data_IF_450550694317
#
_entry.id   IF_450550694317
#
_cell.length_a   1.000
_cell.length_b   1.000
_cell.length_c   1.000
_cell.angle_alpha   90.00
_cell.angle_beta   90.00
_cell.angle_gamma   90.00
#
_symmetry.space_group_name_H-M   'P 1'
#
loop_
_entity.id
_entity.type
_entity.pdbx_description
1 polymer ?
#
# COMPACT_ATOMS: atom_id res chain seq x y z
N UNK A 1 9.39 8.57 10.75
CA UNK A 1 8.13 7.80 11.05
C UNK A 1 8.56 6.40 10.72
N UNK A 2 7.27 5.38 11.39
CA UNK A 2 7.67 4.68 11.95
C UNK A 2 7.71 3.39 10.23
N UNK A 3 8.62 2.62 10.10
CA UNK A 3 8.81 1.93 9.17
C UNK A 3 8.50 0.59 8.44
N UNK A 4 7.52 -0.26 9.72
CA UNK A 4 7.13 -1.23 9.18
C UNK A 4 7.86 -2.75 9.29
N UNK A 5 9.05 -1.90 9.60
CA UNK A 5 10.36 -3.38 9.82
C UNK A 5 11.60 -2.81 10.42
N UNK A 6 11.68 -4.11 11.48
CA UNK A 6 12.62 -4.19 12.33
C UNK A 6 13.77 -5.70 12.26
N UNK A 7 14.73 -5.37 12.66
CA UNK A 7 15.61 -6.43 12.02
C UNK A 7 16.36 -6.84 13.91
N UNK A 8 15.95 -8.38 14.11
CA UNK A 8 16.33 -8.73 15.74
C UNK A 8 17.18 -10.02 15.52
N UNK A 9 18.29 -9.58 16.30
CA UNK A 9 19.28 -10.81 16.91
C UNK A 9 18.67 -11.74 17.75
N UNK A 10 18.50 -12.82 17.26
CA UNK A 10 18.15 -14.04 18.00
C UNK A 10 19.12 -14.91 17.94
N UNK A 11 19.22 -16.69 18.75
CA UNK A 11 19.73 -17.90 18.98
C UNK A 11 19.61 -18.13 17.58
N UNK A 12 20.59 -18.53 17.12
CA UNK A 12 20.30 -19.59 15.75
C UNK A 12 19.16 -20.60 16.19
N UNK A 13 18.60 -21.19 16.85
CA UNK A 13 17.86 -22.26 17.11
C UNK A 13 16.49 -22.04 16.82
N UNK A 14 16.38 -20.03 17.20
CA UNK A 14 15.06 -19.50 16.93
C UNK A 14 14.57 -19.81 15.39
N UNK A 15 15.83 -19.22 14.60
CA UNK A 15 15.54 -19.72 13.19
C UNK A 15 15.27 -20.48 12.67
N UNK A 16 15.97 -21.89 12.82
CA UNK A 16 15.66 -23.28 12.74
C UNK A 16 14.21 -23.89 13.22
N UNK A 17 13.75 -23.23 14.44
CA UNK A 17 12.56 -23.56 15.06
C UNK A 17 11.42 -22.66 13.69
N UNK A 18 11.55 -21.48 13.53
CA UNK A 18 10.83 -20.71 12.55
C UNK A 18 10.50 -21.40 11.11
N UNK A 19 11.73 -21.97 10.97
CA UNK A 19 11.52 -22.24 9.43
C UNK A 19 11.09 -24.03 9.78
N UNK A 20 11.68 -24.93 10.38
CA UNK A 20 10.77 -26.63 10.85
C UNK A 20 9.02 -26.01 10.84
N UNK A 21 8.28 -25.09 11.35
CA UNK A 21 7.06 -24.70 11.50
C UNK A 21 6.87 -24.85 13.21
N UNK A 22 7.85 -25.01 14.14
CA UNK A 22 7.57 -25.02 15.19
C UNK A 22 7.06 -23.19 15.96
N UNK A 23 6.47 -22.83 17.01
CA UNK A 23 5.76 -21.87 17.17
C UNK A 23 6.88 -20.85 17.45
N UNK A 24 7.17 -19.56 17.09
CA UNK A 24 8.46 -18.89 17.62
C UNK A 24 7.50 -17.73 17.97
N UNK A 25 7.76 -17.26 19.46
CA UNK A 25 6.73 -16.05 19.92
C UNK A 25 7.32 -15.51 20.83
N UNK A 26 7.01 -14.20 20.47
CA UNK A 26 8.28 -12.86 21.17
C UNK A 26 7.58 -12.46 22.81
N UNK A 27 8.33 -11.98 23.14
CA UNK A 27 7.71 -11.71 24.40
C UNK A 27 8.24 -10.01 24.45
N UNK A 28 7.28 -9.46 25.50
CA UNK A 28 7.61 -7.95 25.27
C UNK A 28 9.15 -7.28 25.92
N UNK A 29 9.32 -7.80 26.86
CA UNK A 29 10.56 -7.46 27.66
C UNK A 29 11.98 -7.50 26.68
N UNK A 30 12.08 -8.35 25.58
CA UNK A 30 12.71 -8.86 24.77
C UNK A 30 13.09 -7.98 23.85
N UNK A 31 11.66 -6.89 23.20
CA UNK A 31 11.84 -6.19 22.07
C UNK A 31 10.26 -5.56 21.78
N UNK A 32 10.40 -3.84 21.25
CA UNK A 32 8.86 -3.65 21.27
C UNK A 32 8.74 -3.32 19.32
N UNK A 33 7.45 -4.24 19.40
CA UNK A 33 6.97 -3.94 18.28
C UNK A 33 5.29 -3.97 18.15
N UNK A 34 5.35 -3.64 17.25
CA UNK A 34 4.04 -3.36 16.44
C UNK A 34 3.37 -4.01 15.66
N UNK A 35 1.56 -4.23 15.86
CA UNK A 35 0.78 -5.20 15.03
C UNK A 35 0.84 -5.18 13.76
N UNK A 36 1.70 -6.55 12.97
CA UNK A 36 1.73 -6.62 11.54
C UNK A 36 3.22 -5.81 11.22
N UNK A 37 3.78 -5.78 11.84
CA UNK A 37 5.16 -4.76 11.96
C UNK A 37 6.13 -6.72 11.15
N UNK A 38 6.84 -6.05 10.12
CA UNK A 38 7.69 -7.72 9.85
C UNK A 38 9.18 -7.55 10.35
N UNK A 39 9.39 -8.53 10.63
CA UNK A 39 10.80 -8.57 11.41
C UNK A 39 11.91 -9.55 10.68
N UNK A 40 13.16 -9.33 10.39
CA UNK A 40 13.84 -10.04 10.16
C UNK A 40 14.77 -10.72 11.29
N UNK A 41 14.46 -11.94 11.55
CA UNK A 41 15.35 -13.10 12.87
C UNK A 41 16.53 -12.79 12.16
N UNK A 42 17.42 -12.48 13.08
CA UNK A 42 19.23 -12.93 12.49
C UNK A 42 19.92 -13.40 13.20
N UNK A 43 20.90 -14.55 12.89
CA UNK A 43 21.55 -15.55 14.12
C UNK A 43 22.55 -14.54 14.84
N UNK A 44 22.90 -14.63 16.07
CA UNK A 44 23.65 -13.69 17.19
C UNK A 44 25.39 -14.79 16.49
N UNK A 45 25.06 -15.84 15.84
CA UNK A 45 26.08 -16.48 15.65
C UNK A 45 26.67 -16.32 13.81
N UNK A 46 25.64 -16.63 13.25
CA UNK A 46 26.09 -16.54 11.71
C UNK A 46 25.03 -15.43 10.99
N UNK A 47 25.73 -14.37 11.05
CA UNK A 47 24.80 -12.99 10.32
C UNK A 47 24.34 -13.71 9.07
N UNK A 48 24.06 -14.35 8.59
CA UNK A 48 23.91 -15.19 6.73
C UNK A 48 22.39 -15.72 6.96
N UNK A 49 22.61 -16.11 8.39
CA UNK A 49 20.78 -16.81 8.44
C UNK A 49 19.91 -16.13 9.10
N UNK A 50 19.14 -16.28 8.15
CA UNK A 50 17.91 -14.93 8.51
C UNK A 50 16.96 -15.03 8.21
N UNK A 51 15.98 -15.06 9.44
CA UNK A 51 14.38 -15.40 8.36
C UNK A 51 13.59 -13.98 8.57
N UNK A 52 12.90 -13.76 7.85
CA UNK A 52 11.98 -13.07 7.58
C UNK A 52 9.97 -13.58 8.10
N UNK A 53 9.31 -12.75 8.96
CA UNK A 53 8.22 -13.12 9.92
C UNK A 53 8.03 -11.95 9.89
N UNK A 54 6.29 -11.77 9.66
CA UNK A 54 5.27 -10.86 10.56
C UNK A 54 4.81 -10.85 12.08
N UNK A 55 4.79 -10.10 12.79
CA UNK A 55 4.71 -10.10 14.23
C UNK A 55 3.08 -9.54 13.98
N UNK A 56 2.26 -10.29 15.18
CA UNK A 56 0.09 -9.91 15.27
C UNK A 56 0.85 -9.53 16.42
N UNK A 57 0.65 -10.11 17.42
CA UNK A 57 0.62 -9.83 18.88
C UNK A 57 2.00 -10.31 20.09
N UNK A 58 1.96 -10.20 20.97
CA UNK A 58 2.51 -10.81 22.05
C UNK A 58 2.05 -12.40 22.30
N UNK A 59 1.00 -12.62 21.71
CA UNK A 59 0.15 -13.82 22.54
C UNK A 59 0.75 -15.25 20.97
N UNK A 60 0.71 -14.58 20.09
CA UNK A 60 0.66 -15.64 18.73
C UNK A 60 1.94 -15.55 18.21
N UNK A 61 2.62 -16.49 17.41
CA UNK A 61 3.72 -16.98 17.00
C UNK A 61 3.64 -15.90 15.87
N UNK A 62 4.91 -15.76 15.36
CA UNK A 62 5.23 -15.09 14.23
C UNK A 62 4.68 -15.76 13.05
N UNK A 63 4.47 -15.33 11.84
CA UNK A 63 3.84 -15.28 10.78
C UNK A 63 4.94 -16.01 9.62
N UNK A 64 4.71 -16.84 8.85
CA UNK A 64 5.73 -17.00 7.72
C UNK A 64 4.95 -15.87 6.79
N UNK A 65 6.10 -15.53 6.08
CA UNK A 65 5.85 -14.71 4.69
C UNK A 65 4.51 -15.56 3.88
N UNK A 66 3.93 -15.04 2.69
CA UNK A 66 3.64 -15.71 1.39
C UNK A 66 4.27 -15.83 0.71
N UNK A 67 4.74 -16.43 -0.34
CA UNK A 67 5.86 -16.58 -1.64
C UNK A 67 5.33 -16.36 -3.23
N UNK A 68 5.44 -15.29 -3.06
CA UNK A 68 4.47 -14.61 -4.41
C UNK A 68 5.58 -14.82 -5.83
N UNK A 69 6.82 -15.12 -5.42
CA UNK A 69 8.34 -15.26 -6.43
C UNK A 69 7.24 -15.87 -7.31
N UNK A 70 6.76 -17.15 -7.29
CA UNK A 70 6.94 -18.21 -8.50
C UNK A 70 5.40 -17.25 -9.35
N UNK A 71 4.69 -17.07 -8.80
CA UNK A 71 3.30 -17.20 -10.06
C UNK A 71 3.20 -15.70 -9.84
N UNK A 72 3.37 -14.70 -8.37
CA UNK A 72 2.88 -13.52 -8.48
C UNK A 72 1.81 -13.00 -8.41
N UNK A 73 1.31 -11.78 -7.94
CA UNK A 73 -0.35 -11.68 -8.12
C UNK A 73 -0.56 -10.71 -9.27
N UNK A 74 -1.62 -10.80 -10.01
CA UNK A 74 -2.14 -10.32 -11.63
C UNK A 74 -0.39 -10.46 -12.17
N UNK A 75 0.17 -11.64 -12.35
CA UNK A 75 1.32 -11.63 -12.67
C UNK A 75 2.37 -10.30 -12.73
N UNK A 76 2.55 -10.08 -11.55
CA UNK A 76 3.55 -9.07 -10.76
C UNK A 76 4.11 -9.55 -9.51
N UNK A 77 5.57 -9.67 -9.33
CA UNK A 77 6.27 -10.22 -8.47
C UNK A 77 6.81 -9.28 -7.83
N UNK A 78 7.44 -9.58 -6.47
CA UNK A 78 8.08 -8.99 -5.56
C UNK A 78 9.74 -8.87 -6.30
N UNK A 79 10.41 -7.86 -6.24
CA UNK A 79 11.88 -7.22 -6.78
C UNK A 79 12.57 -7.63 -5.36
N UNK A 80 11.75 -7.24 -4.01
CA UNK A 80 12.42 -6.95 -2.84
C UNK A 80 11.96 -7.27 -1.71
N UNK A 81 12.35 -7.72 -0.75
CA UNK A 81 11.09 -7.30 0.61
C UNK A 81 10.68 -6.98 0.84
N UNK A 82 10.52 -5.33 0.55
CA UNK A 82 9.86 -4.70 1.09
C UNK A 82 8.38 -4.30 0.20
N UNK A 83 8.87 -4.91 -0.91
CA UNK A 83 7.59 -5.56 -1.78
C UNK A 83 7.00 -6.66 -1.55
N UNK A 84 7.58 -7.80 -1.16
CA UNK A 84 7.21 -9.04 -0.55
C UNK A 84 6.52 -8.52 0.53
N UNK A 85 6.56 -8.06 1.96
CA UNK A 85 6.13 -7.40 2.72
C UNK A 85 4.60 -6.62 2.50
N UNK A 86 4.56 -5.71 1.38
CA UNK A 86 4.01 -4.83 1.12
C UNK A 86 2.86 -5.74 0.59
N UNK A 87 2.89 -7.01 -0.80
CA UNK A 87 1.92 -8.35 -0.92
C UNK A 87 1.17 -8.48 0.02
N UNK A 88 2.22 -9.33 0.78
CA UNK A 88 1.98 -10.11 2.21
C UNK A 88 0.92 -9.30 2.91
N UNK A 89 0.75 -7.96 3.50
CA UNK A 89 -0.28 -7.31 3.65
C UNK A 89 -1.50 -6.72 2.92
N UNK A 90 -1.39 -6.47 1.54
CA UNK A 90 -2.46 -6.04 0.56
C UNK A 90 -3.41 -7.36 0.34
N UNK A 91 -3.19 -8.47 0.30
CA UNK A 91 -3.78 -9.87 0.15
C UNK A 91 -4.21 -10.62 1.59
N UNK A 92 -3.93 -9.83 2.59
CA UNK A 92 -4.55 -10.07 3.88
C UNK A 92 -5.83 -9.62 4.39
N UNK A 93 -7.09 -10.08 4.30
CA UNK A 93 -7.91 -9.46 4.45
C UNK A 93 -8.53 -9.20 6.25
N UNK A 94 -7.39 -9.74 6.95
CA UNK A 94 -7.40 -9.35 8.03
C UNK A 94 -6.78 -7.93 8.72
N UNK A 95 -6.31 -7.89 7.75
CA UNK A 95 -5.54 -5.96 8.03
C UNK A 95 -6.42 -4.97 6.86
N UNK A 96 -7.64 -4.60 7.16
CA UNK A 96 -8.18 -3.99 6.55
C UNK A 96 -7.82 -2.21 5.95
N UNK A 97 -6.66 -2.04 7.00
CA UNK A 97 -6.05 -0.46 6.62
C UNK A 97 -4.44 -0.74 6.17
N UNK A 98 -4.00 -0.57 5.09
CA UNK A 98 -2.87 -0.58 4.54
C UNK A 98 -1.99 0.39 4.86
N UNK A 99 -0.84 1.00 4.44
CA UNK A 99 -0.02 2.21 4.21
C UNK A 99 1.32 1.54 3.77
N UNK A 100 1.11 2.49 2.71
CA UNK A 100 2.43 2.20 1.69
C UNK A 100 3.27 3.48 1.34
N UNK A 101 4.51 3.77 2.13
CA UNK A 101 4.98 5.01 1.64
C UNK A 101 7.03 4.81 1.05
N UNK A 102 6.81 5.84 0.05
CA UNK A 102 7.71 5.27 -0.81
C UNK A 102 8.00 6.71 -1.66
N UNK A 103 9.63 6.80 -1.95
CA UNK A 103 9.23 7.15 -3.38
C UNK A 103 8.98 7.03 -4.87
N UNK A 104 8.73 7.80 -5.94
CA UNK A 104 8.52 7.44 -7.48
C UNK A 104 9.21 6.50 -7.62
N UNK A 105 8.58 5.33 -8.28
CA UNK A 105 9.56 4.04 -8.47
C UNK A 105 9.39 3.13 -7.67
N UNK A 106 9.00 3.01 -6.38
CA UNK A 106 9.25 2.14 -5.46
C UNK A 106 7.99 1.05 -5.79
N UNK A 107 7.04 1.17 -6.78
CA UNK A 107 5.93 0.00 -7.35
C UNK A 107 4.80 0.45 -5.99
N UNK A 108 4.80 1.00 -5.00
CA UNK A 108 3.62 1.35 -4.16
C UNK A 108 2.35 1.07 -4.82
N UNK A 109 2.06 1.77 -5.66
CA UNK A 109 0.86 1.75 -6.89
C UNK A 109 0.50 0.58 -7.19
N UNK A 110 1.34 0.02 -8.02
CA UNK A 110 1.47 -0.97 -8.90
C UNK A 110 0.90 -1.93 -7.94
N UNK A 111 1.99 -1.95 -7.26
CA UNK A 111 1.61 -3.40 -5.66
C UNK A 111 -0.21 -3.01 -5.61
N UNK A 112 -0.63 -2.32 -5.09
CA UNK A 112 -1.79 -2.30 -4.40
C UNK A 112 -2.94 -2.28 -5.62
N UNK A 113 -2.69 -2.02 -7.04
CA UNK A 113 -3.93 -2.22 -7.82
C UNK A 113 -3.73 -3.58 -8.85
N UNK A 114 -2.41 -4.11 -8.60
CA UNK A 114 -2.42 -6.07 -9.13
C UNK A 114 -2.61 -6.62 -7.54
N UNK A 115 -3.08 -5.80 -6.47
CA UNK A 115 -3.56 -6.98 -4.99
C UNK A 115 -5.03 -6.66 -5.23
N UNK A 116 -5.73 -5.32 -5.86
CA UNK A 116 -6.78 -4.78 -5.74
C UNK A 116 -7.89 -5.88 -7.00
N UNK A 117 -6.90 -5.41 -8.21
CA UNK A 117 -7.63 -6.74 -9.58
C UNK A 117 -7.62 -8.45 -8.87
N UNK A 118 -6.67 -8.87 -8.75
CA UNK A 118 -6.50 -10.11 -8.28
C UNK A 118 -8.21 -10.56 -7.33
N UNK A 119 -8.01 -10.05 -6.34
CA UNK A 119 -8.91 -10.40 -5.05
C UNK A 119 -10.24 -9.48 -5.50
N UNK A 120 -10.23 -8.48 -6.39
CA UNK A 120 -11.94 -8.46 -7.24
C UNK A 120 -12.62 -9.44 -8.62
N UNK A 121 -11.35 -9.38 -9.04
CA UNK A 121 -12.00 -9.85 -10.57
C UNK A 121 -11.62 -11.42 -10.46
N UNK A 122 -11.13 -12.38 -9.86
CA UNK A 122 -10.61 -13.95 -9.82
C UNK A 122 -11.95 -14.63 -8.86
N UNK A 123 -12.18 -15.27 -9.50
CA UNK A 123 -13.73 -15.97 -9.41
C UNK A 123 -13.24 -17.45 -8.11
N UNK A 124 -13.52 -17.34 -7.01
CA UNK A 124 -14.53 -16.09 -6.38
C UNK A 124 -14.10 -14.85 -5.73
N UNK A 125 -14.63 -13.83 -6.08
CA UNK A 125 -14.42 -12.56 -5.46
C UNK A 125 -13.94 -12.41 -4.22
N UNK A 126 -13.28 -11.42 -3.79
CA UNK A 126 -13.47 -11.62 -2.09
C UNK A 126 -14.02 -9.79 -1.93
N UNK A 127 -13.92 -9.32 -2.85
CA UNK A 127 -14.42 -7.87 -2.89
C UNK A 127 -15.16 -7.93 -4.00
N UNK A 128 -16.21 -6.81 -3.93
CA UNK A 128 -17.29 -6.51 -5.16
C UNK A 128 -16.05 -5.52 -6.21
N UNK A 129 -15.33 -4.60 -5.73
CA UNK A 129 -15.13 -3.28 -6.79
C UNK A 129 -13.85 -3.09 -6.35
N UNK A 130 -13.16 -2.62 -7.29
CA UNK A 130 -11.95 -1.41 -6.78
C UNK A 130 -12.48 0.09 -7.02
N UNK A 131 -12.01 0.57 -5.92
CA UNK A 131 -12.06 2.19 -5.67
C UNK A 131 -10.80 2.49 -6.11
N UNK A 132 -10.09 3.12 -6.99
CA UNK A 132 -9.31 4.41 -7.61
C UNK A 132 -9.60 5.40 -6.94
N UNK A 133 -8.71 6.18 -6.27
CA UNK A 133 -8.74 7.64 -6.05
C UNK A 133 -7.59 8.39 -5.87
N UNK A 134 -7.55 9.65 -6.26
CA UNK A 134 -6.63 10.50 -5.83
C UNK A 134 -6.72 11.76 -5.52
N UNK A 135 -6.13 12.92 -4.40
CA UNK A 135 -6.51 14.01 -4.20
C UNK A 135 -6.29 15.26 -5.40
N UNK A 136 -7.28 15.77 -5.77
CA UNK A 136 -6.53 16.57 -6.78
C UNK A 136 -6.36 18.08 -6.53
N UNK A 137 -5.26 18.52 -6.40
CA UNK A 137 -4.60 19.63 -6.05
C UNK A 137 -3.76 20.42 -7.49
N UNK A 138 -5.59 21.37 -8.08
CA UNK A 138 -4.82 22.73 -9.14
C UNK A 138 -3.34 22.71 -8.78
N UNK A 139 -2.44 22.51 -9.59
CA UNK A 139 -1.27 23.52 -10.06
C UNK A 139 -1.89 24.38 -10.85
N UNK A 140 -1.44 26.03 -10.45
CA UNK A 140 -1.62 26.89 -11.24
C UNK A 140 -3.27 27.25 -11.41
N UNK A 141 -3.74 27.96 -12.40
CA UNK A 141 -5.01 28.24 -12.41
C UNK A 141 -6.15 27.34 -11.87
N UNK A 142 -6.93 27.88 -11.69
CA UNK A 142 -8.20 27.23 -11.31
C UNK A 142 -8.73 26.28 -12.88
N UNK A 143 -9.33 25.05 -11.90
CA UNK A 143 -9.94 24.38 -12.64
C UNK A 143 -11.52 24.88 -13.26
N UNK A 144 -11.81 25.60 -12.94
CA UNK A 144 -12.88 26.67 -13.59
C UNK A 144 -12.87 27.13 -15.24
N UNK A 145 -12.16 26.94 -15.94
CA UNK A 145 -11.01 27.97 -17.10
C UNK A 145 -10.84 27.15 -17.63
N UNK A 146 -11.08 25.67 -17.73
CA UNK A 146 -10.64 24.69 -18.42
C UNK A 146 -12.10 24.30 -19.01
N UNK A 147 -11.91 24.06 -20.28
CA UNK A 147 -13.67 23.24 -20.85
C UNK A 147 -13.51 21.66 -20.77
N UNK A 148 -15.00 21.56 -20.83
CA UNK A 148 -15.61 20.55 -20.30
C UNK A 148 -15.89 20.19 -19.03
N UNK A 149 -16.82 19.00 -19.07
CA UNK A 149 -17.31 19.16 -17.72
C UNK A 149 -16.53 18.45 -16.86
N UNK A 150 -16.58 19.00 -15.60
CA UNK A 150 -15.86 18.71 -14.00
C UNK A 150 -15.26 16.86 -13.79
N UNK A 151 -16.08 16.11 -14.58
CA UNK A 151 -15.28 14.85 -15.04
C UNK A 151 -14.29 14.84 -16.14
N UNK A 152 -14.48 15.34 -17.16
CA UNK A 152 -13.18 15.79 -18.07
C UNK A 152 -12.08 16.64 -17.73
N UNK A 153 -12.46 17.50 -17.23
CA UNK A 153 -11.42 18.46 -16.55
C UNK A 153 -10.20 17.72 -15.74
N UNK A 154 -11.28 16.57 -14.85
CA UNK A 154 -10.20 16.02 -13.64
C UNK A 154 -9.18 14.87 -14.35
N UNK A 155 -9.65 14.15 -15.35
CA UNK A 155 -8.90 13.32 -16.12
C UNK A 155 -7.23 13.46 -16.36
N UNK A 156 -6.57 14.63 -16.55
CA UNK A 156 -5.61 14.77 -16.76
C UNK A 156 -4.88 14.20 -15.02
N UNK A 157 -5.45 14.46 -13.64
CA UNK A 157 -5.27 14.30 -13.25
C UNK A 157 -4.79 12.29 -12.51
N UNK A 158 -5.79 11.82 -13.39
CA UNK A 158 -6.37 10.82 -13.17
C UNK A 158 -5.22 9.80 -13.78
N UNK A 159 -4.54 9.97 -14.80
CA UNK A 159 -3.73 9.73 -15.60
C UNK A 159 -2.68 8.63 -15.38
N UNK A 160 -1.72 8.80 -14.48
CA UNK A 160 -1.43 8.12 -14.07
C UNK A 160 -1.74 6.82 -13.46
N UNK A 161 -2.90 6.45 -12.99
CA UNK A 161 -3.62 5.57 -11.99
C UNK A 161 -4.16 4.82 -13.49
N UNK A 162 -4.71 5.20 -14.69
CA UNK A 162 -5.04 4.90 -15.73
C UNK A 162 -4.27 3.96 -16.82
N UNK A 163 -3.04 4.57 -16.27
CA UNK A 163 -1.69 4.01 -17.27
C UNK A 163 -1.08 2.55 -16.51
N UNK A 164 -1.08 2.66 -15.03
CA UNK A 164 -1.04 1.67 -14.26
C UNK A 164 -1.56 0.52 -14.50
N UNK A 165 -3.18 0.99 -14.81
CA UNK A 165 -4.32 -0.21 -15.15
C UNK A 165 -4.09 -0.80 -16.27
N UNK A 166 -3.74 0.50 -17.08
CA UNK A 166 -3.74 -0.01 -18.91
C UNK A 166 -2.17 -1.22 -18.84
N UNK A 167 -1.02 -0.90 -18.05
CA UNK A 167 -0.27 -1.90 -17.89
C UNK A 167 -0.70 -3.37 -17.52
N UNK A 168 -1.44 -3.34 -16.50
CA UNK A 168 -1.83 -4.64 -15.40
C UNK A 168 -2.37 -5.17 -16.72
N UNK A 169 -3.91 -4.68 -17.30
CA UNK A 169 -4.42 -5.58 -18.29
C UNK A 169 -3.45 -5.64 -19.89
N UNK A 170 -2.15 -5.18 -20.20
CA UNK A 170 -1.14 -5.65 -21.13
C UNK A 170 -2.27 -4.94 -22.11
N UNK A 171 -2.36 -5.67 -23.49
CA UNK A 171 -3.10 -5.16 -24.81
C UNK A 171 -4.65 -5.25 -24.75
N UNK A 172 -5.13 -6.20 -23.55
CA UNK A 172 -6.74 -5.91 -23.02
C UNK A 172 -7.66 -4.39 -23.26
N UNK A 173 -7.34 -3.32 -23.74
CA UNK A 173 -8.37 -2.23 -23.42
C UNK A 173 -9.53 -2.64 -23.13
N UNK A 174 -10.05 -3.72 -23.70
CA UNK A 174 -11.33 -3.50 -23.68
C UNK A 174 -11.80 -4.25 -22.69
N UNK A 175 -11.48 -5.46 -22.22
CA UNK A 175 -11.64 -6.06 -21.28
C UNK A 175 -11.63 -4.68 -19.27
N UNK A 176 -10.65 -4.13 -19.97
CA UNK A 176 -10.82 -2.80 -18.70
C UNK A 176 -11.42 -2.09 -18.77
N UNK A 177 -12.11 -1.60 -20.27
CA UNK A 177 -13.23 -0.68 -20.13
C UNK A 177 -14.20 -1.20 -20.00
N UNK A 178 -14.60 -2.57 -20.10
CA UNK A 178 -15.90 -2.91 -19.90
C UNK A 178 -16.10 -3.22 -18.29
N UNK A 179 -15.31 -3.38 -17.29
CA UNK A 179 -14.85 -3.77 -15.84
C UNK A 179 -15.13 -2.13 -15.50
N UNK A 180 -15.11 -0.90 -16.02
CA UNK A 180 -14.60 0.38 -15.66
C UNK A 180 -16.69 0.51 -16.06
N UNK A 181 -16.98 -0.01 -17.48
CA UNK A 181 -18.60 -0.19 -17.24
C UNK A 181 -19.22 -0.64 -16.32
N UNK A 182 -18.93 -1.40 -16.39
CA UNK A 182 -20.13 -2.75 -15.03
C UNK A 182 -19.79 -2.33 -13.84
N UNK A 183 -18.78 -0.85 -13.28
CA UNK A 183 -18.55 -0.46 -12.27
C UNK A 183 -17.76 -1.37 -10.99
N UNK A 184 -17.33 -2.36 -11.44
CA UNK A 184 -16.56 -2.86 -10.79
C UNK A 184 -15.10 -2.21 -10.85
N UNK A 185 -14.96 -1.22 -11.65
CA UNK A 185 -13.30 -0.19 -11.30
C UNK A 185 -13.75 0.67 -11.54
N UNK A 186 -13.93 1.46 -10.57
CA UNK A 186 -14.31 3.02 -10.24
C UNK A 186 -13.05 4.14 -10.17
N UNK A 187 -12.64 5.14 -10.78
CA UNK A 187 -11.45 5.49 -10.87
C UNK A 187 -12.31 7.67 -10.44
N UNK A 188 -11.90 7.69 -9.27
CA UNK A 188 -12.47 9.15 -8.98
C UNK A 188 -11.18 9.53 -8.03
N UNK A 189 -11.28 11.33 -8.26
CA UNK A 189 -11.26 11.92 -7.51
C UNK A 189 -11.34 12.10 -5.98
N UNK A 190 -11.31 12.16 -4.79
CA UNK A 190 -11.16 11.94 -3.74
C UNK A 190 -12.55 12.71 -3.09
N UNK A 191 -12.70 13.96 -3.65
CA UNK A 191 -13.59 14.99 -3.10
C UNK A 191 -15.46 14.23 -3.84
N UNK A 192 -15.29 13.02 -4.89
CA UNK A 192 -16.54 12.23 -5.41
C UNK A 192 -16.97 11.17 -4.24
N UNK A 193 -15.69 10.69 -3.47
CA UNK A 193 -16.08 9.85 -2.40
C UNK A 193 -16.50 10.20 -0.90
N UNK A 194 -15.99 11.81 -1.05
CA UNK A 194 -16.64 12.35 0.30
C UNK A 194 -18.22 12.08 0.48
N UNK A 195 -18.23 11.98 1.65
CA UNK A 195 -19.99 11.58 1.32
C UNK A 195 -20.56 9.93 1.44
N UNK A 196 -19.88 9.29 0.74
CA UNK A 196 -20.35 8.14 0.36
C UNK A 196 -19.66 6.81 1.37
N UNK A 197 -20.95 5.57 2.09
CA UNK A 197 -20.04 4.95 2.72
C UNK A 197 -19.86 3.41 1.56
N UNK A 198 -18.65 3.36 1.60
CA UNK A 198 -18.27 2.10 0.35
C UNK A 198 -18.09 1.19 1.44
N UNK A 199 -19.07 0.07 0.80
CA UNK A 199 -18.34 -1.31 1.93
C UNK A 199 -18.51 -2.02 0.57
N UNK A 200 -17.71 -3.53 0.86
CA UNK A 200 -17.00 -4.84 0.26
C UNK A 200 -16.54 -4.53 -0.88
N UNK A 201 -15.49 -2.79 -0.89
CA UNK A 201 -15.01 -2.81 -1.46
C UNK A 201 -13.35 -3.06 -1.33
N UNK A 202 -12.37 -2.88 -2.28
CA UNK A 202 -10.94 -3.23 -2.67
C UNK A 202 -10.23 -1.16 -2.94
N UNK A 203 -10.46 -0.50 -1.56
CA UNK A 203 -10.27 1.44 -1.82
C UNK A 203 -8.51 1.56 -2.50
N UNK A 204 -8.33 2.13 -2.73
CA UNK A 204 -7.10 2.95 -2.89
C UNK A 204 -6.91 4.17 -2.79
N UNK A 205 -6.10 5.07 -2.28
CA UNK A 205 -6.37 6.23 -1.96
C UNK A 205 -4.55 6.63 -2.61
N UNK A 206 -4.65 7.40 -3.56
CA UNK A 206 -3.10 7.50 -3.70
C UNK A 206 -2.49 9.02 -3.50
N UNK A 207 -1.51 9.32 -3.21
CA UNK A 207 -0.98 10.63 -3.25
C UNK A 207 -1.41 10.82 -1.84
N UNK A 208 -1.76 10.34 -0.96
CA UNK A 208 -2.45 10.44 0.25
C UNK A 208 -1.81 11.81 1.18
N UNK A 209 0.27 12.34 1.02
CA UNK A 209 0.36 13.26 1.48
C UNK A 209 -0.15 14.42 1.25
N UNK A 210 -0.87 14.68 0.32
CA UNK A 210 -1.26 15.91 -0.66
C UNK A 210 -3.04 15.89 0.57
N UNK A 211 -3.48 15.21 1.04
CA UNK A 211 -4.36 15.30 2.34
C UNK A 211 -4.07 16.69 3.47
N UNK A 212 -5.05 16.69 3.82
CA UNK A 212 -5.29 17.01 5.43
C UNK A 212 -5.75 15.90 6.45
N UNK A 213 -5.16 15.90 7.20
CA UNK A 213 -5.76 15.09 8.80
C UNK A 213 -7.21 14.84 8.66
N UNK A 214 -7.70 16.42 8.58
CA UNK A 214 -9.47 16.47 8.57
C UNK A 214 -9.96 15.55 7.44
N UNK A 215 -9.24 16.05 6.65
CA UNK A 215 -9.91 15.02 4.97
C UNK A 215 -9.68 13.45 5.12
N UNK A 216 -8.67 12.64 5.45
CA UNK A 216 -8.78 11.16 5.57
C UNK A 216 -9.55 10.62 7.15
N UNK A 217 -9.35 11.87 7.92
CA UNK A 217 -9.85 11.19 8.85
C UNK A 217 -11.76 11.07 8.24
N UNK A 218 -12.33 12.01 7.85
CA UNK A 218 -13.44 11.96 7.18
C UNK A 218 -13.86 11.13 6.39
N UNK A 219 -12.75 10.61 5.39
CA UNK A 219 -12.96 9.25 4.61
C UNK A 219 -12.82 7.97 5.54
N UNK A 220 -12.08 7.65 6.02
CA UNK A 220 -11.89 6.77 7.02
C UNK A 220 -13.21 6.22 7.93
N UNK A 221 -13.80 7.37 8.52
CA UNK A 221 -14.32 7.09 9.36
C UNK A 221 -15.98 7.08 8.21
N UNK A 222 -16.08 6.53 7.15
CA UNK A 222 -17.17 6.35 6.21
C UNK A 222 -16.63 4.89 6.03
N UNK A 223 -15.43 4.48 5.61
CA UNK A 223 -15.41 3.31 5.11
C UNK A 223 -16.87 2.39 5.64
N UNK A 224 -17.14 1.59 4.68
CA UNK A 224 -18.35 0.55 5.08
C UNK A 224 -17.51 -0.79 5.47
N UNK A 225 -18.58 -1.62 5.91
CA UNK A 225 -18.03 -2.52 6.37
C UNK A 225 -17.32 -3.87 5.42
N UNK A 226 -16.43 -4.64 5.39
CA UNK A 226 -15.99 -5.29 4.76
C UNK A 226 -15.28 -4.65 3.52
N UNK A 227 -14.75 -3.40 3.82
CA UNK A 227 -13.85 -2.73 2.87
C UNK A 227 -12.27 -2.55 3.25
N UNK A 228 -11.27 -3.16 2.72
CA UNK A 228 -10.05 -2.69 2.52
C UNK A 228 -9.27 -1.34 2.00
N UNK A 229 -8.92 -0.78 3.02
CA UNK A 229 -8.51 0.56 2.30
C UNK A 229 -6.74 0.92 2.18
N UNK A 230 -6.18 1.04 1.19
CA UNK A 230 -4.70 1.07 1.13
C UNK A 230 -4.83 3.17 0.88
N UNK A 231 -3.75 3.33 1.89
CA UNK A 231 -3.12 4.59 1.46
C UNK A 231 -1.77 4.35 0.94
N UNK A 232 -1.59 5.28 -0.03
CA UNK A 232 0.06 5.05 -0.44
C UNK A 232 0.23 6.70 -0.60
N UNK A 233 1.61 7.11 -0.98
CA UNK A 233 2.17 8.38 -1.20
C UNK A 233 3.78 8.06 -0.94
N UNK A 234 4.11 9.68 -0.96
CA UNK A 234 5.44 10.08 -1.06
C UNK A 234 5.86 11.21 0.14
N UNK A 235 6.24 10.81 1.12
CA UNK A 235 5.94 11.80 1.92
C UNK A 235 7.18 13.08 1.59
N UNK A 236 8.30 13.17 0.85
CA UNK A 236 8.74 13.98 -0.02
C UNK A 236 8.33 14.76 -0.93
N UNK A 237 7.12 14.45 -1.38
CA UNK A 237 6.24 15.06 -2.52
C UNK A 237 5.29 15.86 -2.02
N UNK A 238 5.09 16.66 -1.46
CA UNK A 238 3.73 17.06 -0.97
C UNK A 238 3.30 18.74 -1.87
N UNK A 239 2.85 18.31 -2.54
CA UNK A 239 2.14 19.34 -3.39
C UNK A 239 1.20 20.53 -3.03
N UNK A 240 0.43 20.12 -1.95
CA UNK A 240 -0.64 20.63 -1.03
C UNK A 240 0.13 21.90 -0.48
N UNK A 241 0.31 23.22 -0.53
CA UNK A 241 0.52 24.23 0.12
C UNK A 241 -0.24 24.23 1.76
N UNK A 242 -1.32 23.65 2.13
CA UNK A 242 -1.33 23.57 3.26
C UNK A 242 -1.23 22.59 4.55
N UNK A 243 -0.49 21.79 3.76
CA UNK A 243 0.85 20.58 4.69
C UNK A 243 1.75 20.81 4.58
N UNK A 244 2.24 19.73 5.41
CA UNK A 244 3.76 19.60 5.40
C UNK A 244 4.05 18.44 5.57
N UNK A 245 5.56 17.92 5.92
CA UNK A 245 6.14 16.50 6.30
C UNK A 245 5.78 16.18 7.79
N UNK A 246 5.12 17.02 8.63
CA UNK A 246 4.88 16.25 10.05
C UNK A 246 3.38 16.39 9.90
N UNK A 247 2.46 17.24 9.31
CA UNK A 247 0.72 17.64 9.29
C UNK A 247 0.06 16.64 8.35
N UNK A 248 0.52 16.32 7.33
CA UNK A 248 0.58 15.31 5.96
C UNK A 248 -0.72 13.98 6.98
N UNK A 249 -1.32 14.10 5.63
CA UNK A 249 -2.55 12.69 6.49
C UNK A 249 -1.95 11.40 6.54
N UNK A 250 -0.65 11.07 5.37
CA UNK A 250 0.13 10.19 5.09
C UNK A 250 0.74 9.72 6.47
N UNK A 251 1.49 10.86 6.64
CA UNK A 251 2.06 10.58 8.15
C UNK A 251 1.85 10.51 9.46
N UNK A 252 0.39 10.75 9.40
CA UNK A 252 -0.84 10.77 10.52
C UNK A 252 -1.10 9.67 10.73
N UNK A 253 -1.79 8.97 9.60
CA UNK A 253 -2.20 7.79 9.70
C UNK A 253 -1.14 6.49 9.84
N UNK A 254 -0.29 6.61 9.64
CA UNK A 254 1.11 5.90 10.02
C UNK A 254 0.91 6.05 11.53
N UNK A 255 1.76 6.93 11.85
CA UNK A 255 1.85 7.00 13.22
C UNK A 255 0.22 6.75 14.50
N UNK A 256 -0.30 6.99 14.07
CA UNK A 256 -2.02 6.98 14.53
C UNK A 256 -2.55 5.57 15.19
N UNK A 257 -1.74 4.79 13.76
CA UNK A 257 -2.60 3.65 13.80
C UNK A 257 -1.85 1.90 13.60
N UNK A 258 -0.34 2.35 13.99
CA UNK A 258 0.61 1.52 14.32
C UNK A 258 0.43 0.65 15.53
N UNK A 259 -0.52 0.78 16.66
CA UNK A 259 -0.69 0.13 17.40
C UNK A 259 -1.57 -0.49 17.35
N UNK A 260 -2.46 -0.69 16.17
CA UNK A 260 -4.18 -1.42 15.96
C UNK A 260 -3.38 -2.85 15.23
N UNK A 261 -4.05 -4.21 15.21
CA UNK A 261 -3.83 -5.15 14.88
C UNK A 261 -4.86 -4.84 13.38
N UNK A 262 -5.74 -3.89 13.26
CA UNK A 262 -5.83 -3.55 12.19
C UNK A 262 -5.68 -3.23 10.75
N UNK A 263 -4.36 -2.57 11.21
CA UNK A 263 -3.31 -2.20 10.40
C UNK A 263 -1.92 -2.33 10.22
N UNK A 264 -1.71 -2.05 9.14
CA UNK A 264 -0.06 -2.76 8.64
C UNK A 264 0.70 -1.63 8.02
N UNK A 265 1.75 -1.43 7.95
CA UNK A 265 2.57 -0.47 7.45
C UNK A 265 3.90 -0.97 6.52
N UNK A 266 4.24 -0.18 5.28
CA UNK A 266 5.66 -0.89 4.63
C UNK A 266 6.24 0.49 4.12
N UNK A 267 7.47 0.60 4.62
CA UNK A 267 8.31 1.51 4.09
C UNK A 267 8.99 0.93 2.63
N UNK A 268 8.64 1.18 1.76
CA UNK A 268 9.59 1.31 0.07
C UNK A 268 10.77 1.86 0.18
N UNK A 269 11.94 1.08 0.20
CA UNK A 269 13.27 2.12 0.32
C UNK A 269 13.56 1.94 -0.82
N UNK A 270 13.80 0.83 -1.92
CA UNK A 270 14.29 0.92 -3.05
C UNK A 270 13.27 1.21 -4.86
N UNK A 271 13.84 2.29 -5.00
CA UNK A 271 13.20 2.32 -6.39
C UNK A 271 13.72 1.51 -7.30
N UNK A 272 13.13 1.23 -8.19
CA UNK A 272 13.31 0.10 -9.69
C UNK A 272 13.14 1.45 -10.86
N UNK A 273 14.17 2.41 -10.40
CA UNK A 273 14.62 3.12 -12.23
C UNK A 273 15.21 2.47 -12.76
N UNK A 274 14.98 3.27 -14.46
CA UNK A 274 15.70 3.04 -15.27
C UNK A 274 17.35 3.48 -15.10
N UNK A 275 18.20 2.75 -15.84
CA UNK A 275 19.55 3.67 -15.80
C UNK A 275 19.38 5.12 -15.86
N UNK A 276 18.83 5.69 -16.92
CA UNK A 276 18.59 6.90 -17.04
C UNK A 276 17.90 7.75 -15.99
N UNK A 277 16.84 7.01 -15.31
CA UNK A 277 16.51 7.83 -14.31
C UNK A 277 17.57 7.68 -12.98
N UNK A 278 18.13 6.47 -12.93
CA UNK A 278 19.19 6.42 -11.88
C UNK A 278 20.05 7.76 -11.75
N UNK A 279 20.81 7.95 -13.27
CA UNK A 279 21.83 8.56 -13.33
C UNK A 279 21.29 9.93 -13.81
N UNK A 280 20.35 10.23 -13.79
CA UNK A 280 19.25 11.66 -13.74
C UNK A 280 19.45 12.03 -12.45
N UNK A 281 19.10 11.16 -11.53
CA UNK A 281 18.88 11.68 -10.18
C UNK A 281 20.50 11.92 -9.11
N UNK A 282 21.29 11.22 -9.92
CA UNK A 282 22.52 11.15 -9.48
C UNK A 282 23.37 12.63 -9.44
N UNK A 283 23.38 12.87 -10.86
CA UNK A 283 24.12 13.74 -11.59
C UNK A 283 23.50 15.23 -11.75
N UNK A 284 21.98 15.25 -11.47
CA UNK A 284 21.13 16.61 -12.07
C UNK A 284 20.37 16.89 -10.06
#
# INVERSE_FOLDING_TARGET
LYTGFIVHQVEEKVIDDFYEGTPVILKEKNIKIYPNQFIMLKSDTNEKKTALARFKNYNSPLRKLRDFSKKGIWGIRPRNKEQQFALDLLMDPEVPVVTLVGKAGTGKTLKALCSALEQTLEIPPRYRKVVVTKPVEPVGKDIGFLPGTMQEKLLPWLAPIQDNLQFLFGDDRMTLEMHIEEGKIEIEAVTYIRGRSIANAYMIIDEVQNMTQHEIKTVLTRVGEGTKIILTGDIDQIDNVYVDETNNALSYVVEKLKNQEIAGHVTLLNGERSKVASIAAEIL
#
